data_IF_113836399910
#
_entry.id   IF_113836399910
#
_cell.length_a   1.000
_cell.length_b   1.000
_cell.length_c   1.000
_cell.angle_alpha   90.00
_cell.angle_beta   90.00
_cell.angle_gamma   90.00
#
_symmetry.space_group_name_H-M   'P 1'
#
loop_
_entity.id
_entity.type
_entity.pdbx_description
1 polymer ?
#
# COMPACT_ATOMS: atom_id res chain seq x y z
N UNK A 1 -20.44 -20.42 -9.16
CA UNK A 1 -19.04 -20.82 -8.55
C UNK A 1 -18.03 -19.80 -8.85
N UNK A 2 -17.94 -18.73 -8.29
CA UNK A 2 -17.75 -17.48 -8.55
C UNK A 2 -16.21 -17.32 -8.16
N UNK A 3 -15.15 -17.72 -8.59
CA UNK A 3 -13.40 -17.11 -8.20
C UNK A 3 -13.51 -15.89 -7.98
N UNK A 4 -13.62 -15.90 -6.89
CA UNK A 4 -13.27 -14.13 -6.11
C UNK A 4 -11.76 -14.18 -5.51
N UNK A 5 -11.23 -14.31 -7.24
CA UNK A 5 -9.69 -14.21 -7.05
C UNK A 5 -9.21 -13.20 -8.01
N UNK A 6 -9.99 -12.06 -8.03
CA UNK A 6 -9.36 -10.68 -8.67
C UNK A 6 -9.02 -10.19 -7.54
N UNK A 7 -8.04 -10.16 -6.59
CA UNK A 7 -7.61 -9.28 -5.23
C UNK A 7 -7.57 -7.56 -5.59
N UNK A 8 -8.55 -6.84 -5.02
CA UNK A 8 -9.22 -5.57 -4.97
C UNK A 8 -7.32 -4.96 -5.35
N UNK A 9 -6.90 -4.61 -5.88
CA UNK A 9 -6.12 -3.58 -6.19
C UNK A 9 -5.81 -2.47 -5.00
N UNK A 10 -6.81 -1.99 -4.61
CA UNK A 10 -6.91 -0.71 -3.60
C UNK A 10 -6.67 -1.89 -2.19
N UNK A 11 -7.51 -2.89 -2.06
CA UNK A 11 -6.98 -3.65 -0.76
C UNK A 11 -5.91 -4.23 -0.72
N UNK A 12 -5.39 -4.58 -1.95
CA UNK A 12 -4.28 -5.16 -1.79
C UNK A 12 -3.14 -3.88 -1.82
N UNK A 13 -3.06 -3.25 -2.19
CA UNK A 13 -1.88 -1.74 -2.07
C UNK A 13 -2.12 -1.57 -0.54
N UNK A 14 -2.97 -1.29 -0.03
CA UNK A 14 -3.36 -1.14 1.84
C UNK A 14 -2.69 -1.81 2.61
N UNK A 15 -2.54 -3.45 2.03
CA UNK A 15 -2.27 -4.55 2.85
C UNK A 15 -0.52 -4.51 2.75
N UNK A 16 -0.24 -4.20 1.74
CA UNK A 16 1.10 -4.33 1.32
C UNK A 16 2.05 -2.91 2.30
N UNK A 17 1.01 -2.07 2.24
CA UNK A 17 1.28 -0.52 3.24
C UNK A 17 1.25 -0.92 4.75
N UNK A 18 0.33 -1.73 4.94
CA UNK A 18 0.22 -2.07 6.29
C UNK A 18 1.36 -2.75 7.11
N UNK A 19 1.79 -3.96 6.10
CA UNK A 19 2.50 -4.98 6.23
C UNK A 19 4.19 -4.35 6.09
N UNK A 20 4.31 -3.80 5.40
CA UNK A 20 5.84 -2.59 5.44
C UNK A 20 5.75 -1.72 6.74
N UNK A 21 4.74 -1.08 7.03
CA UNK A 21 4.39 -0.31 8.39
C UNK A 21 4.46 -0.98 9.40
N UNK A 22 4.16 -2.13 9.51
CA UNK A 22 3.96 -3.47 10.32
C UNK A 22 6.15 -3.73 10.71
N UNK A 23 6.78 -3.87 9.86
CA UNK A 23 7.64 -4.40 10.05
C UNK A 23 8.72 -3.64 10.55
N UNK A 24 8.99 -3.37 12.04
CA UNK A 24 10.12 -2.40 12.70
C UNK A 24 11.48 -2.74 12.54
N UNK A 25 11.67 -4.06 12.16
CA UNK A 25 12.86 -4.47 11.91
C UNK A 25 13.94 -4.18 10.74
N UNK A 26 13.14 -4.20 9.92
CA UNK A 26 13.45 -3.63 8.67
C UNK A 26 13.27 -1.70 8.18
N UNK A 27 12.11 -1.21 8.44
CA UNK A 27 11.71 -0.37 7.99
C UNK A 27 12.10 0.73 9.55
N UNK A 28 12.82 1.63 9.41
CA UNK A 28 12.51 2.88 10.25
C UNK A 28 11.40 3.77 10.68
N UNK A 29 11.05 4.16 11.64
CA UNK A 29 9.99 4.53 12.51
C UNK A 29 9.30 5.32 11.62
N UNK A 30 10.16 6.69 10.72
CA UNK A 30 9.35 7.53 10.38
C UNK A 30 9.05 6.97 9.01
N UNK A 31 9.41 5.53 8.21
CA UNK A 31 8.73 5.74 7.30
C UNK A 31 7.98 4.45 7.23
N UNK A 32 7.48 3.96 8.09
CA UNK A 32 6.81 2.56 8.62
C UNK A 32 5.67 3.66 9.06
N UNK A 33 5.87 4.86 9.77
CA UNK A 33 4.58 5.66 9.76
C UNK A 33 4.05 5.74 9.02
N UNK A 34 4.90 6.43 7.36
CA UNK A 34 4.31 6.88 6.73
C UNK A 34 3.54 5.68 5.61
N UNK A 35 3.84 4.84 6.04
CA UNK A 35 3.46 3.46 4.89
C UNK A 35 1.98 3.19 5.73
N UNK A 36 1.70 3.09 7.11
CA UNK A 36 0.92 2.74 7.88
C UNK A 36 -0.29 3.68 7.66
N UNK A 37 -0.02 5.25 7.67
CA UNK A 37 -0.95 6.46 6.95
C UNK A 37 -1.40 6.36 5.64
N UNK A 38 -0.57 5.80 5.21
CA UNK A 38 -0.98 5.24 3.68
C UNK A 38 -1.93 4.58 3.36
N UNK A 39 -1.97 3.34 3.99
CA UNK A 39 -2.64 2.30 4.27
C UNK A 39 -4.40 2.49 4.86
N UNK A 40 -4.15 3.50 6.25
CA UNK A 40 -5.75 4.53 6.50
C UNK A 40 -6.28 5.02 5.84
N UNK A 41 -5.21 5.76 4.68
CA UNK A 41 -5.85 6.60 3.53
C UNK A 41 -6.49 5.67 2.51
N UNK A 42 -6.06 4.92 2.20
CA UNK A 42 -6.79 3.63 1.29
C UNK A 42 -8.06 2.93 1.80
N UNK A 43 -8.04 3.04 2.94
CA UNK A 43 -9.18 1.80 3.89
C UNK A 43 -9.94 3.50 3.95
N UNK A 44 -9.86 4.83 4.24
CA UNK A 44 -10.83 5.68 4.11
C UNK A 44 -11.57 6.00 2.41
N UNK A 45 -10.17 5.47 1.23
CA UNK A 45 -10.76 5.32 0.01
C UNK A 45 -12.07 4.51 -0.02
N UNK A 46 -12.31 2.86 1.01
CA UNK A 46 -12.87 1.71 1.14
C UNK A 46 -11.98 0.86 0.53
N UNK A 47 -10.74 0.71 0.88
CA UNK A 47 -10.25 -0.69 0.54
C UNK A 47 -10.27 -1.50 2.04
N UNK A 48 -10.36 -2.44 1.73
CA UNK A 48 -10.39 -3.80 2.84
C UNK A 48 -9.28 -4.24 3.00
N UNK A 49 -8.25 -3.87 3.27
CA UNK A 49 -7.02 -5.02 3.52
C UNK A 49 -7.21 -5.79 4.35
N UNK A 50 -6.65 -7.10 3.74
CA UNK A 50 -6.01 -8.52 4.76
C UNK A 50 -5.18 -8.40 4.92
N UNK A 51 -4.83 -9.27 6.23
CA UNK A 51 -3.09 -9.22 6.59
C UNK A 51 -2.22 -9.83 5.37
N UNK A 52 -1.01 -9.37 5.45
CA UNK A 52 -0.31 -9.85 4.04
C UNK A 52 1.27 -9.61 5.24
N UNK A 53 2.05 -11.20 4.55
CA UNK A 53 3.27 -10.83 4.70
C UNK A 53 4.07 -9.83 3.59
N UNK A 54 5.14 -9.67 3.89
CA UNK A 54 6.17 -9.02 2.57
C UNK A 54 6.52 -9.70 1.81
N UNK A 55 6.14 -9.05 0.32
CA UNK A 55 6.50 -9.55 -0.64
C UNK A 55 8.21 -9.97 -0.23
N UNK A 56 8.51 -11.35 -0.83
CA UNK A 56 9.65 -12.17 -0.48
C UNK A 56 10.38 -11.56 0.87
N UNK A 57 9.61 -11.11 1.82
CA UNK A 57 10.86 -10.59 2.92
C UNK A 57 10.62 -8.73 2.39
N UNK A 58 10.38 -8.46 1.62
CA UNK A 58 11.50 -7.14 1.32
C UNK A 58 10.03 -5.86 1.24
N UNK A 59 10.58 -5.15 2.41
CA UNK A 59 10.15 -3.66 2.09
C UNK A 59 9.43 -3.17 0.73
N UNK A 60 11.19 -3.23 0.29
CA UNK A 60 11.25 -2.26 -1.14
C UNK A 60 10.59 -2.63 -2.30
N UNK A 61 10.35 -4.09 -2.64
CA UNK A 61 9.38 -5.07 -3.09
C UNK A 61 8.18 -4.78 -2.85
N UNK A 62 7.46 -5.00 -1.44
CA UNK A 62 6.09 -4.39 -0.92
C UNK A 62 5.82 -3.10 -1.94
N UNK A 63 6.69 -1.99 -1.55
CA UNK A 63 6.36 -0.70 -1.94
C UNK A 63 6.24 -0.96 -3.31
N UNK A 64 7.00 -1.32 -4.28
CA UNK A 64 7.00 -0.91 -5.76
C UNK A 64 5.86 -1.96 -6.23
N UNK A 65 5.41 -3.28 -5.46
CA UNK A 65 4.02 -3.76 -6.12
C UNK A 65 2.69 -2.88 -5.42
N UNK A 66 2.78 -2.19 -4.39
CA UNK A 66 1.19 -1.54 -4.15
C UNK A 66 1.78 -0.01 -4.85
N UNK A 67 2.20 0.17 -5.55
CA UNK A 67 2.29 0.98 -6.49
C UNK A 67 1.97 1.12 -7.65
N UNK A 68 2.27 0.19 -8.17
CA UNK A 68 1.85 -0.89 -9.08
C UNK A 68 0.33 -1.36 -9.26
N UNK A 69 0.01 -2.01 -8.03
CA UNK A 69 -1.34 -1.73 -7.64
C UNK A 69 -2.70 -1.14 -7.60
N UNK A 70 -2.01 0.32 -7.06
CA UNK A 70 -2.56 2.11 -7.17
C UNK A 70 -2.51 2.11 -8.17
N UNK A 71 -1.31 2.12 -9.80
CA UNK A 71 -1.34 2.49 -10.92
C UNK A 71 -2.26 2.06 -11.88
N UNK A 72 -2.76 0.44 -11.32
CA UNK A 72 -3.62 -0.15 -12.18
C UNK A 72 -5.24 0.21 -11.95
N UNK A 73 -5.20 1.15 -10.89
CA UNK A 73 -6.69 1.78 -10.95
C UNK A 73 -7.75 2.28 -11.62
N UNK A 74 -8.73 2.44 -12.16
CA UNK A 74 -9.07 3.03 -12.78
C UNK A 74 -8.74 4.58 -12.26
N UNK A 75 -8.86 5.55 -13.80
CA UNK A 75 -8.53 6.93 -13.57
C UNK A 75 -9.51 7.72 -12.26
N UNK A 76 -10.46 7.37 -12.53
CA UNK A 76 -11.78 7.89 -11.67
C UNK A 76 -11.66 7.68 -9.89
N UNK A 77 -11.02 5.90 -9.92
CA UNK A 77 -10.64 5.93 -8.66
C UNK A 77 -9.31 6.18 -8.01
N UNK A 78 -7.95 6.33 -8.76
CA UNK A 78 -7.38 6.96 -8.53
C UNK A 78 -7.33 8.74 -8.20
N UNK A 79 -7.85 9.21 -8.99
CA UNK A 79 -8.09 10.57 -8.95
C UNK A 79 -8.57 11.22 -7.50
N UNK A 80 -9.08 10.01 -6.52
CA UNK A 80 -9.78 10.63 -5.15
C UNK A 80 -8.82 10.74 -4.60
N UNK A 81 -9.20 11.93 -3.52
CA UNK A 81 -8.07 12.93 -3.38
C UNK A 81 -7.18 11.48 -1.88
N UNK A 82 -7.61 11.10 -0.84
CA UNK A 82 -7.33 10.10 -0.18
C UNK A 82 -6.15 9.18 -1.11
N UNK A 83 -6.72 8.63 -2.53
CA UNK A 83 -5.41 7.45 -2.76
C UNK A 83 -4.53 8.27 -3.49
N UNK A 84 -4.99 9.18 -4.30
CA UNK A 84 -3.49 10.26 -4.44
C UNK A 84 -3.01 10.85 -3.61
N UNK A 85 -3.31 11.03 -1.97
CA UNK A 85 -2.01 11.45 -0.93
C UNK A 85 -1.84 9.83 -0.20
N UNK A 86 -2.59 9.22 -0.44
CA UNK A 86 -1.83 7.58 0.12
C UNK A 86 -0.21 7.31 -1.66
N UNK A 87 -0.93 7.30 -2.55
CA UNK A 87 0.21 7.10 -3.53
C UNK A 87 1.66 8.32 -3.37
N UNK A 88 1.49 9.53 -3.10
CA UNK A 88 2.40 10.35 -2.53
C UNK A 88 3.07 10.52 -1.39
N UNK A 89 2.67 9.28 -0.70
CA UNK A 89 3.09 9.25 0.91
C UNK A 89 3.75 8.13 0.68
N UNK A 90 3.47 6.91 0.01
CA UNK A 90 3.89 5.10 -0.32
C UNK A 90 5.46 5.71 -1.22
N UNK A 91 5.02 6.53 -2.54
CA UNK A 91 6.44 7.35 -3.28
C UNK A 91 7.75 7.96 -2.53
N UNK A 92 6.93 8.85 -1.57
CA UNK A 92 8.28 9.42 -1.06
C UNK A 92 8.47 8.23 0.40
N UNK A 93 7.95 7.36 0.90
CA UNK A 93 8.23 6.65 2.06
C UNK A 93 9.49 5.42 1.12
N UNK A 94 9.15 5.05 -0.39
CA UNK A 94 9.99 4.30 -1.44
C UNK A 94 11.56 5.27 -1.38
N UNK A 95 11.28 6.31 -1.57
CA UNK A 95 12.56 6.99 -2.14
C UNK A 95 13.59 7.08 -1.14
N UNK A 96 12.57 7.11 0.19
CA UNK A 96 13.87 7.38 1.49
C UNK A 96 14.57 6.18 2.09
N UNK A 97 13.74 4.88 1.65
CA UNK A 97 13.91 3.56 2.44
C UNK A 97 15.30 2.60 1.12
N UNK A 98 15.69 3.96 0.07
CA UNK A 98 17.09 3.55 -0.52
C UNK A 98 16.18 3.40 -1.96
#
# INVERSE_FOLDING_TARGET
MTAASITDPLSYAAALLDAVGADRDQVPAEIALQCLYAAELLERAGARPRPTALLDGDPRASLRTAMGALAALAEDVFTHSPVLDAARTARHALRRLG
#
